data_IF_847562161356
#
_entry.id   IF_847562161356
#
_cell.length_a   1.000
_cell.length_b   1.000
_cell.length_c   1.000
_cell.angle_alpha   90.00
_cell.angle_beta   90.00
_cell.angle_gamma   90.00
#
_symmetry.space_group_name_H-M   'P 1'
#
loop_
_entity.id
_entity.type
_entity.pdbx_description
1 polymer ?
#
# COMPACT_ATOMS: atom_id res chain seq x y z
N UNK A 1 14.22 16.22 -7.92
CA UNK A 1 13.89 15.93 -6.52
C UNK A 1 12.34 15.68 -6.36
N UNK A 2 12.29 15.12 -5.31
CA UNK A 2 10.85 14.44 -4.79
C UNK A 2 10.03 15.63 -4.10
N UNK A 3 8.90 16.05 -4.39
CA UNK A 3 8.77 17.19 -3.67
C UNK A 3 7.75 17.31 -2.87
N UNK A 4 8.34 18.11 -1.30
CA UNK A 4 7.56 17.81 -0.46
C UNK A 4 5.98 17.48 -0.15
N UNK A 5 5.73 16.94 1.00
CA UNK A 5 4.70 16.25 1.20
C UNK A 5 3.62 17.52 0.81
N UNK A 6 3.40 18.54 1.84
CA UNK A 6 2.69 19.76 1.25
C UNK A 6 2.33 20.35 0.13
N UNK A 7 3.47 19.82 -0.85
CA UNK A 7 3.41 20.30 -2.33
C UNK A 7 2.51 19.54 -3.09
N UNK A 8 2.24 18.36 -2.49
CA UNK A 8 1.45 17.55 -3.64
C UNK A 8 0.12 17.62 -3.50
N UNK A 9 -0.43 18.00 -5.17
CA UNK A 9 -1.97 17.89 -5.10
C UNK A 9 -2.77 16.81 -4.61
N UNK A 10 -4.12 16.62 -4.30
CA UNK A 10 -4.77 15.39 -4.06
C UNK A 10 -5.01 14.34 -5.17
N UNK A 11 -4.48 14.27 -6.48
CA UNK A 11 -4.29 12.98 -7.47
C UNK A 11 -2.44 12.70 -7.01
N UNK A 12 -1.72 13.51 -6.72
CA UNK A 12 -0.89 12.80 -6.14
C UNK A 12 -0.43 12.04 -4.63
N UNK A 13 -1.25 12.42 -3.74
CA UNK A 13 -1.17 12.50 -2.23
C UNK A 13 -1.93 11.06 -2.62
N UNK A 14 -3.17 10.72 -3.37
CA UNK A 14 -4.27 9.81 -3.67
C UNK A 14 -3.03 8.32 -4.45
N UNK A 15 -2.58 9.02 -5.31
CA UNK A 15 -1.45 7.68 -5.55
C UNK A 15 -0.13 7.40 -4.80
N UNK A 16 0.23 8.03 -4.06
CA UNK A 16 1.04 8.19 -3.47
C UNK A 16 0.54 7.06 -2.03
N UNK A 17 -0.45 7.50 -1.48
CA UNK A 17 -1.25 6.29 -1.06
C UNK A 17 -1.71 5.12 -1.32
N UNK A 18 -2.03 4.91 -2.57
CA UNK A 18 -1.68 3.04 -3.13
C UNK A 18 -0.33 2.54 -3.52
N UNK A 19 0.16 3.17 -3.18
CA UNK A 19 1.54 3.40 -3.74
C UNK A 19 2.33 2.52 -2.24
N UNK A 20 2.03 3.53 -1.19
CA UNK A 20 2.36 3.17 -0.09
C UNK A 20 1.68 2.01 0.15
N UNK A 21 0.00 1.46 0.23
CA UNK A 21 -0.46 0.38 0.73
C UNK A 21 0.27 -1.26 -0.40
N UNK A 22 0.78 -0.74 -1.69
CA UNK A 22 1.33 -1.78 -2.09
C UNK A 22 2.73 -2.12 -1.49
N UNK A 23 3.72 -1.36 -0.99
CA UNK A 23 4.55 -1.51 -0.13
C UNK A 23 4.45 -2.46 1.04
N UNK A 24 3.41 -1.65 2.33
CA UNK A 24 3.05 -2.13 3.12
C UNK A 24 2.89 -4.01 3.19
N UNK A 25 1.61 -3.82 1.96
CA UNK A 25 1.60 -5.48 2.19
C UNK A 25 2.07 -6.44 2.08
N UNK A 26 3.66 -5.68 1.16
CA UNK A 26 5.04 -6.55 0.29
C UNK A 26 5.83 -6.76 1.74
N UNK A 27 5.61 -5.45 2.47
CA UNK A 27 7.00 -6.14 3.67
C UNK A 27 5.83 -6.87 4.81
N UNK A 28 4.55 -6.57 4.97
CA UNK A 28 3.61 -8.13 5.94
C UNK A 28 4.38 -9.20 5.13
N UNK A 29 4.31 -9.46 3.91
CA UNK A 29 4.29 -10.44 3.05
C UNK A 29 5.53 -11.16 3.56
N UNK A 30 6.73 -9.96 3.51
CA UNK A 30 8.06 -10.41 3.47
C UNK A 30 8.36 -11.30 5.06
N UNK A 31 7.93 -10.22 6.51
CA UNK A 31 7.48 -10.64 7.68
C UNK A 31 7.24 -11.89 7.78
N UNK A 32 5.73 -12.64 7.28
CA UNK A 32 5.01 -13.32 7.56
C UNK A 32 5.60 -14.86 6.66
N UNK A 33 6.32 -14.48 6.17
CA UNK A 33 7.42 -15.93 5.08
C UNK A 33 8.48 -15.66 6.28
N UNK A 34 9.12 -14.53 6.81
CA UNK A 34 10.04 -15.00 7.83
C UNK A 34 9.98 -15.56 9.10
N UNK A 35 8.91 -15.27 9.57
CA UNK A 35 8.53 -15.78 11.24
C UNK A 35 8.01 -17.03 10.87
N UNK A 36 7.53 -17.85 9.77
CA UNK A 36 6.83 -18.77 9.37
C UNK A 36 7.11 -20.17 9.98
N UNK A 37 8.02 -20.28 10.33
CA UNK A 37 8.91 -21.67 10.97
C UNK A 37 8.47 -21.57 12.54
N UNK A 38 9.17 -20.84 12.93
CA UNK A 38 9.12 -20.22 14.14
C UNK A 38 8.60 -19.99 15.25
N UNK A 39 7.52 -19.17 14.34
CA UNK A 39 6.60 -18.41 14.89
C UNK A 39 5.48 -18.21 14.30
N UNK A 40 4.65 -19.25 14.24
CA UNK A 40 3.17 -19.42 12.79
C UNK A 40 2.07 -18.90 13.15
N UNK A 41 2.22 -18.26 14.79
CA UNK A 41 0.80 -17.63 15.27
C UNK A 41 1.29 -16.29 14.72
N UNK A 42 2.61 -15.76 15.06
CA UNK A 42 3.01 -14.37 14.71
C UNK A 42 2.82 -14.18 12.90
N UNK A 43 3.37 -15.27 12.22
CA UNK A 43 3.31 -15.19 10.87
C UNK A 43 1.73 -14.64 10.07
N UNK A 44 1.08 -15.52 11.04
CA UNK A 44 -0.59 -15.43 10.36
C UNK A 44 -1.02 -14.24 10.68
N UNK A 45 -0.56 -13.41 12.09
CA UNK A 45 -1.12 -12.17 12.02
C UNK A 45 -0.78 -11.09 11.10
N UNK A 46 0.58 -11.27 10.60
CA UNK A 46 0.99 -10.57 9.60
C UNK A 46 0.66 -10.79 7.67
N UNK A 47 0.14 -11.91 7.99
CA UNK A 47 -0.73 -12.56 6.75
C UNK A 47 -2.00 -11.81 6.70
N UNK A 48 -2.70 -11.31 8.03
CA UNK A 48 -4.26 -10.78 7.88
C UNK A 48 -3.65 -9.51 7.53
N UNK A 49 -2.63 -8.76 7.95
CA UNK A 49 -2.40 -7.65 7.71
C UNK A 49 -2.01 -6.81 6.61
N UNK A 50 -1.38 -7.88 5.84
CA UNK A 50 -1.40 -8.37 4.10
C UNK A 50 -2.53 -7.80 3.62
N UNK A 51 -3.59 -9.22 4.02
CA UNK A 51 -4.61 -9.07 2.85
C UNK A 51 -5.74 -7.47 3.71
N UNK A 52 -5.30 -7.27 4.70
CA UNK A 52 -5.83 -5.48 4.45
C UNK A 52 -5.15 -4.65 3.69
N UNK A 53 -4.29 -4.44 3.69
CA UNK A 53 -3.30 -3.74 2.67
C UNK A 53 -3.77 -3.31 1.73
N UNK A 54 -3.83 -4.50 1.10
CA UNK A 54 -4.48 -5.22 -0.31
C UNK A 54 -5.95 -4.69 -0.66
N UNK A 55 -6.72 -4.57 0.64
CA UNK A 55 -7.99 -4.22 0.53
C UNK A 55 -8.29 -2.66 0.54
N UNK A 56 -7.09 -1.89 1.23
CA UNK A 56 -6.82 -0.42 1.30
C UNK A 56 -6.65 -0.25 0.07
N UNK A 57 -5.19 -0.94 -0.79
CA UNK A 57 -5.09 -0.59 -2.09
C UNK A 57 -6.19 -0.33 -3.01
N UNK A 58 -7.17 -1.59 -3.08
CA UNK A 58 -8.38 -1.78 -3.63
C UNK A 58 -9.01 -0.38 -3.92
N UNK A 59 -9.17 -0.28 -2.58
CA UNK A 59 -10.85 0.91 -2.41
C UNK A 59 -10.03 2.04 -2.66
N UNK A 60 -8.60 2.71 -2.59
CA UNK A 60 -8.04 3.83 -3.07
C UNK A 60 -7.63 3.77 -4.56
N UNK A 61 -8.12 2.22 -4.99
CA UNK A 61 -7.16 2.83 -6.56
C UNK A 61 -8.99 2.81 -7.30
N UNK A 62 -9.72 2.18 -6.70
CA UNK A 62 -11.19 2.42 -7.25
C UNK A 62 -11.61 4.09 -6.81
N UNK A 63 -11.41 4.34 -5.70
CA UNK A 63 -12.00 6.45 -5.62
C UNK A 63 -10.85 7.21 -6.12
N UNK A 64 -9.32 6.70 -6.49
CA UNK A 64 -8.56 7.24 -7.74
C UNK A 64 -9.34 7.64 -9.27
N UNK A 65 -10.04 6.14 -9.29
CA UNK A 65 -10.62 5.89 -10.94
C UNK A 65 -11.88 6.72 -11.12
N UNK A 66 -11.96 6.80 -10.53
CA UNK A 66 -13.59 7.46 -10.03
C UNK A 66 -13.53 8.64 -10.34
N UNK A 67 -12.49 9.66 -9.82
CA UNK A 67 -12.11 11.33 -9.39
C UNK A 67 -10.76 11.61 -10.73
N UNK A 68 -10.34 10.97 -11.36
CA UNK A 68 -8.81 11.43 -12.07
C UNK A 68 -8.69 10.57 -13.19
N UNK A 69 -9.27 9.20 -13.20
CA UNK A 69 -9.37 8.12 -14.20
C UNK A 69 -8.39 7.10 -14.18
N UNK A 70 -8.13 6.54 -15.00
CA UNK A 70 -7.41 5.33 -15.44
C UNK A 70 -6.11 5.18 -14.60
N UNK A 71 -5.21 6.36 -15.51
CA UNK A 71 -3.78 6.50 -15.07
C UNK A 71 -3.19 6.94 -13.54
N UNK A 72 -2.67 6.22 -12.75
CA UNK A 72 -2.50 6.13 -11.73
C UNK A 72 -0.67 6.30 -11.88
N UNK A 73 -0.20 7.69 -12.11
CA UNK A 73 1.14 7.73 -11.63
C UNK A 73 1.72 6.85 -10.22
N UNK A 74 3.04 6.87 -10.92
CA UNK A 74 4.12 6.24 -9.33
C UNK A 74 4.30 6.96 -8.84
N UNK A 75 4.49 7.55 -7.50
CA UNK A 75 4.68 8.10 -6.69
C UNK A 75 5.91 7.71 -5.49
N UNK A 76 6.57 7.62 -5.35
CA UNK A 76 7.88 6.91 -4.00
C UNK A 76 8.02 8.16 -3.42
N UNK A 77 8.65 8.04 -2.02
CA UNK A 77 9.05 8.77 -1.32
C UNK A 77 9.67 7.78 -0.07
#
# INVERSE_FOLDING_TARGET
MAKNFKDLSEQEILALAISSEETDARIYADFAAGLKTDYPATAQIFKEMEAEEDEHRRKLIEDYRRRFGEHIPLIRR
#
